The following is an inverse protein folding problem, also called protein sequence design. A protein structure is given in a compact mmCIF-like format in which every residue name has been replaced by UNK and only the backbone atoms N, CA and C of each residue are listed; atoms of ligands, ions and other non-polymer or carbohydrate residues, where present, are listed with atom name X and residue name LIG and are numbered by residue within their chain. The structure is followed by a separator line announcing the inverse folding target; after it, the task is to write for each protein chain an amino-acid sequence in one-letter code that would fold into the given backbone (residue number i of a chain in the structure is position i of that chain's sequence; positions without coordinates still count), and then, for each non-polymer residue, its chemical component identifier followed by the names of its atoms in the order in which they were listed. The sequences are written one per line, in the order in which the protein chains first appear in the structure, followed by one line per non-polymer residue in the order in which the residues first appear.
data_IF_238089052822
#
_entry.id   IF_238089052822
#
_cell.length_a   1.000
_cell.length_b   1.000
_cell.length_c   1.000
_cell.angle_alpha   90.00
_cell.angle_beta   90.00
_cell.angle_gamma   90.00
#
_symmetry.space_group_name_H-M   'P 1'
#
loop_
_entity.id
_entity.type
_entity.pdbx_description
1 polymer ?
#
# COMPACT_ATOMS: atom_id res chain seq x y z
N UNK A 1 20.42 7.00 -3.91
CA UNK A 1 18.91 6.41 -3.78
C UNK A 1 18.01 6.82 -2.92
N UNK A 2 17.46 8.00 -2.41
CA UNK A 2 16.72 8.81 -2.05
C UNK A 2 15.78 9.11 -3.11
N UNK A 3 15.95 9.37 -4.13
CA UNK A 3 15.13 9.84 -5.62
C UNK A 3 14.69 8.20 -6.21
N UNK A 4 15.57 7.48 -6.10
CA UNK A 4 14.95 6.28 -6.58
C UNK A 4 13.47 5.32 -5.66
N UNK A 5 14.05 5.35 -4.69
CA UNK A 5 13.06 5.17 -3.29
C UNK A 5 11.63 6.18 -3.65
N UNK A 6 11.91 7.10 -4.48
CA UNK A 6 10.75 7.76 -4.68
C UNK A 6 10.00 7.65 -5.99
N UNK A 7 10.96 7.29 -6.70
CA UNK A 7 9.93 6.74 -7.91
C UNK A 7 9.64 5.00 -7.61
N UNK A 8 9.66 4.58 -7.10
CA UNK A 8 9.51 3.22 -6.96
C UNK A 8 7.90 3.54 -5.84
N UNK A 9 7.73 4.45 -4.93
CA UNK A 9 6.64 4.87 -4.57
C UNK A 9 5.48 5.60 -4.90
N UNK A 10 5.99 6.53 -6.00
CA UNK A 10 4.70 6.90 -7.24
C UNK A 10 4.35 6.02 -8.05
N UNK A 11 5.00 5.51 -8.56
CA UNK A 11 4.89 4.39 -9.74
C UNK A 11 4.03 2.76 -8.79
N UNK A 12 4.19 2.77 -7.57
CA UNK A 12 3.83 1.56 -7.13
C UNK A 12 2.34 1.93 -6.56
N UNK A 13 2.26 3.48 -5.74
CA UNK A 13 0.89 4.34 -5.50
C UNK A 13 -0.01 4.45 -6.70
N UNK A 14 0.43 4.86 -7.60
CA UNK A 14 -0.59 5.07 -9.11
C UNK A 14 -1.07 3.78 -9.28
N UNK A 15 -0.46 2.27 -9.93
CA UNK A 15 -0.76 1.80 -9.99
C UNK A 15 -1.48 0.75 -9.31
N UNK A 16 -1.05 0.66 -8.02
CA UNK A 16 -2.23 0.03 -7.12
C UNK A 16 -3.59 0.91 -6.50
N UNK A 17 -3.63 1.88 -6.81
CA UNK A 17 -4.53 2.52 -6.83
C UNK A 17 -6.09 2.32 -7.48
N UNK A 18 -5.35 1.92 -9.24
CA UNK A 18 -6.27 1.42 -9.97
C UNK A 18 -6.71 -0.02 -9.58
N UNK A 19 -5.86 -0.81 -9.37
CA UNK A 19 -6.77 -1.98 -8.57
C UNK A 19 -7.68 -2.25 -7.50
N UNK A 20 -7.03 -1.50 -6.74
CA UNK A 20 -7.80 -1.04 -5.51
C UNK A 20 -9.30 -0.90 -5.80
N UNK A 21 -9.47 -0.09 -6.69
CA UNK A 21 -10.73 0.75 -6.79
C UNK A 21 -11.64 0.56 -8.03
N UNK A 22 -10.72 -0.73 -8.33
CA UNK A 22 -11.86 -1.15 -9.67
C UNK A 22 -12.65 -2.05 -9.49
N UNK A 23 -13.66 -1.47 -8.97
CA UNK A 23 -15.14 -1.74 -8.45
C UNK A 23 -16.19 -0.97 -8.93
N UNK A 24 -17.36 -1.44 -9.46
CA UNK A 24 -18.48 -0.67 -10.18
C UNK A 24 -19.22 0.77 -9.09
N UNK A 25 -18.75 0.55 -7.67
CA UNK A 25 -19.11 1.52 -6.74
C UNK A 25 -17.89 2.93 -6.66
N UNK A 26 -16.91 2.73 -6.58
CA UNK A 26 -15.58 3.01 -6.95
C UNK A 26 -15.07 3.58 -5.20
N UNK A 27 -15.73 2.41 -4.55
CA UNK A 27 -15.22 1.88 -2.84
C UNK A 27 -13.97 1.11 -3.22
N UNK A 28 -13.23 0.83 -2.11
CA UNK A 28 -12.08 -0.05 -1.87
C UNK A 28 -12.52 -1.39 -2.21
N UNK A 29 -11.99 -1.91 -2.90
CA UNK A 29 -12.18 -3.60 -2.66
C UNK A 29 -11.80 -4.43 -1.33
N UNK A 30 -12.92 -4.75 -0.85
CA UNK A 30 -12.54 -5.67 0.21
C UNK A 30 -11.63 -7.10 -0.32
N UNK A 31 -10.99 -7.30 -0.95
CA UNK A 31 -9.73 -8.50 -1.69
C UNK A 31 -8.97 -7.87 -1.09
N UNK A 32 -8.40 -6.46 -1.00
CA UNK A 32 -6.90 -5.60 -1.46
C UNK A 32 -7.00 -5.16 0.22
N UNK A 33 -8.44 -4.85 1.09
CA UNK A 33 -8.27 -4.14 2.28
C UNK A 33 -7.96 -5.23 3.82
N UNK A 34 -8.30 -6.54 3.42
CA UNK A 34 -8.24 -7.56 4.27
C UNK A 34 -6.52 -7.84 4.59
N UNK A 35 -5.99 -7.50 3.60
CA UNK A 35 -4.18 -7.18 4.36
C UNK A 35 -3.64 -5.55 4.63
N UNK A 36 -4.79 -4.97 4.97
CA UNK A 36 -4.16 -3.50 6.04
C UNK A 36 -3.34 -3.52 7.32
N UNK A 37 -4.00 -4.51 8.08
CA UNK A 37 -3.22 -5.01 9.18
C UNK A 37 -2.43 -5.84 9.29
N UNK A 38 -1.66 -6.72 8.21
CA UNK A 38 -1.06 -7.81 8.01
C UNK A 38 0.67 -7.12 7.83
N UNK A 39 1.51 -7.30 8.63
CA UNK A 39 3.01 -6.78 8.32
C UNK A 39 3.72 -7.74 7.87
N UNK A 40 4.31 -7.69 6.13
CA UNK A 40 5.22 -8.66 5.84
C UNK A 40 6.55 -8.63 6.45
N UNK A 41 7.13 -9.86 7.08
CA UNK A 41 8.44 -10.11 7.46
C UNK A 41 8.26 -9.12 9.39
N UNK A 42 7.10 -9.12 9.58
CA UNK A 42 6.75 -8.46 10.89
C UNK A 42 7.44 -6.78 10.85
N UNK A 43 7.91 -6.25 9.71
CA UNK A 43 8.54 -4.98 9.64
C UNK A 43 7.23 -3.82 9.44
N UNK A 44 7.39 -2.38 9.74
CA UNK A 44 6.80 -1.64 9.29
C UNK A 44 8.12 -0.81 8.69
N UNK A 45 7.10 0.13 7.94
CA UNK A 45 8.11 1.47 7.22
C UNK A 45 7.71 2.78 7.98
N UNK A 46 6.22 2.93 8.56
CA UNK A 46 6.02 4.16 9.78
C UNK A 46 6.67 3.54 10.73
N UNK A 47 7.25 4.85 11.37
CA UNK A 47 8.27 4.61 12.52
C UNK A 47 7.38 4.22 13.82
N UNK A 48 6.11 3.32 13.78
CA UNK A 48 5.76 3.65 14.91
C UNK A 48 6.07 1.91 15.55
N UNK A 49 7.10 1.57 15.70
CA UNK A 49 7.92 0.93 16.89
C UNK A 49 7.05 0.66 18.14
N UNK A 50 6.00 -0.43 18.74
CA UNK A 50 5.70 -0.92 19.61
C UNK A 50 6.87 -0.76 20.55
N UNK A 51 6.85 -0.34 21.94
CA UNK A 51 8.15 -0.42 22.26
C UNK A 51 7.60 -1.51 23.42
#
# INVERSE_FOLDING_TARGET
MRQYLLQLRQECGYRLAERVFETDNGKPSKWWLCFAKRKFMDITLTGNVPK
#
